data_IF_671087856046
#
_entry.id   IF_671087856046
#
_cell.length_a   1.000
_cell.length_b   1.000
_cell.length_c   1.000
_cell.angle_alpha   90.00
_cell.angle_beta   90.00
_cell.angle_gamma   90.00
#
_symmetry.space_group_name_H-M   'P 1'
#
loop_
_entity.id
_entity.type
_entity.pdbx_description
1 polymer ?
#
# COMPACT_ATOMS: atom_id res chain seq x y z
N UNK A 1 10.42 -0.40 -20.43
CA UNK A 1 11.10 0.32 -19.25
C UNK A 1 9.36 0.05 -18.22
N UNK A 2 9.15 -0.58 -17.34
CA UNK A 2 8.16 -0.72 -16.45
C UNK A 2 8.02 0.13 -15.86
N UNK A 3 7.13 1.22 -15.98
CA UNK A 3 6.79 2.56 -14.81
C UNK A 3 5.70 2.22 -14.26
N UNK A 4 6.14 1.93 -12.72
CA UNK A 4 5.17 1.73 -11.43
C UNK A 4 4.68 2.76 -10.74
N UNK A 5 3.58 3.85 -11.45
CA UNK A 5 3.17 4.60 -10.79
C UNK A 5 1.75 4.29 -9.77
N UNK A 6 1.69 4.11 -8.72
CA UNK A 6 0.61 3.93 -7.73
C UNK A 6 -0.44 5.04 -8.43
N UNK A 7 -1.70 4.68 -8.15
CA UNK A 7 -2.90 6.03 -8.47
C UNK A 7 -2.73 7.09 -7.99
N UNK A 8 -2.34 7.02 -6.39
CA UNK A 8 -2.32 8.08 -5.59
C UNK A 8 -1.18 7.37 -5.24
N UNK A 9 -0.15 8.94 -4.13
CA UNK A 9 0.38 8.86 -3.00
C UNK A 9 -0.02 8.15 -1.46
N UNK A 10 -1.59 8.25 -1.70
CA UNK A 10 -2.26 7.93 -0.28
C UNK A 10 -3.28 7.52 -0.45
N UNK A 11 -4.28 6.57 0.42
CA UNK A 11 -5.28 6.07 0.54
C UNK A 11 -6.23 6.26 2.14
N UNK A 12 -7.19 6.97 1.91
CA UNK A 12 -7.80 7.67 3.14
C UNK A 12 -9.21 7.28 2.54
N UNK A 13 -9.79 6.79 3.73
CA UNK A 13 -11.05 6.45 4.18
C UNK A 13 -11.85 5.77 2.83
N UNK A 14 -11.11 4.38 2.26
CA UNK A 14 -11.87 4.22 1.05
C UNK A 14 -11.50 4.69 -0.53
N UNK A 15 -11.00 5.87 -0.44
CA UNK A 15 -10.45 6.24 -1.79
C UNK A 15 -9.05 6.83 -1.70
N UNK A 16 -8.76 6.97 -2.85
CA UNK A 16 -7.34 6.99 -3.32
C UNK A 16 -7.39 8.91 -3.23
N UNK A 17 -6.18 9.10 -3.10
CA UNK A 17 -6.19 10.97 -2.32
C UNK A 17 -4.63 11.19 -2.88
N UNK A 18 -4.34 12.43 -3.50
CA UNK A 18 -2.97 12.79 -3.59
C UNK A 18 -2.43 14.64 -3.28
N UNK A 19 -1.85 14.67 -2.81
CA UNK A 19 -1.49 15.90 -2.31
C UNK A 19 -0.37 16.29 -3.15
N UNK A 20 -0.11 17.29 -3.86
CA UNK A 20 1.46 17.34 -4.22
C UNK A 20 2.10 18.22 -3.48
N UNK A 21 1.63 19.12 -2.73
CA UNK A 21 2.25 20.16 -1.88
C UNK A 21 3.43 20.05 -0.32
N UNK A 22 3.31 18.22 -0.73
CA UNK A 22 4.34 17.37 -0.22
C UNK A 22 5.72 17.14 -0.53
N UNK A 23 6.70 16.80 -0.59
CA UNK A 23 8.00 16.74 -0.93
C UNK A 23 7.80 15.62 -1.64
N UNK A 24 8.29 15.42 -3.51
CA UNK A 24 8.65 14.24 -3.55
C UNK A 24 9.27 13.05 -3.69
N UNK A 25 8.68 12.09 -3.40
CA UNK A 25 9.78 10.84 -3.23
C UNK A 25 9.63 10.27 -4.31
N UNK A 26 11.02 10.32 -5.21
CA UNK A 26 11.16 8.84 -6.26
C UNK A 26 11.66 7.91 -5.53
N UNK A 27 10.79 6.67 -6.36
CA UNK A 27 10.32 5.54 -6.61
C UNK A 27 11.81 4.57 -7.03
N UNK A 28 13.07 4.30 -6.57
CA UNK A 28 13.90 3.89 -7.57
C UNK A 28 14.74 2.48 -7.21
N UNK A 29 14.15 1.46 -8.32
CA UNK A 29 14.97 0.27 -8.51
C UNK A 29 15.94 0.13 -7.74
N UNK A 30 16.03 -0.63 -6.67
CA UNK A 30 17.86 -0.50 -6.18
C UNK A 30 18.40 -1.48 -7.14
N UNK A 31 18.24 -2.44 -8.01
CA UNK A 31 19.25 -3.24 -8.55
C UNK A 31 19.95 -2.85 -9.91
N UNK A 32 19.15 -1.49 -10.18
CA UNK A 32 19.92 -0.52 -10.99
C UNK A 32 19.66 0.92 -11.16
N UNK A 33 19.34 1.22 -9.93
CA UNK A 33 18.90 2.67 -10.01
C UNK A 33 18.14 3.48 -11.13
N UNK A 34 17.22 2.77 -11.98
CA UNK A 34 16.10 3.44 -12.60
C UNK A 34 15.32 3.98 -11.90
N UNK A 35 14.61 5.02 -12.09
CA UNK A 35 13.10 5.53 -11.65
C UNK A 35 11.79 4.40 -12.34
N UNK A 36 10.71 4.27 -11.30
CA UNK A 36 9.81 3.82 -11.49
C UNK A 36 8.76 4.26 -11.43
N UNK A 37 8.55 5.26 -10.68
CA UNK A 37 7.99 6.64 -10.76
C UNK A 37 7.99 7.46 -9.29
N UNK A 38 6.55 8.30 -8.69
CA UNK A 38 7.10 9.06 -7.65
C UNK A 38 5.72 9.43 -6.67
N UNK A 39 5.93 9.17 -5.52
CA UNK A 39 4.96 9.98 -4.77
C UNK A 39 4.99 11.16 -4.30
N UNK A 40 4.09 11.60 -3.25
CA UNK A 40 4.64 12.77 -2.10
C UNK A 40 4.19 12.65 -1.05
N UNK A 41 5.20 12.89 -0.33
CA UNK A 41 5.24 12.81 1.06
C UNK A 41 4.06 13.09 2.13
N UNK A 42 3.30 12.60 2.82
CA UNK A 42 2.43 13.09 3.37
C UNK A 42 2.31 14.34 3.92
N UNK A 43 1.68 15.64 3.91
CA UNK A 43 1.86 17.16 4.40
C UNK A 43 0.65 16.60 5.90
N UNK A 44 1.23 17.66 6.73
CA UNK A 44 0.29 17.76 8.28
C UNK A 44 -1.25 17.67 7.77
N UNK A 45 -1.36 18.43 6.25
CA UNK A 45 -3.43 18.20 6.73
C UNK A 45 -3.61 16.91 5.80
N UNK A 46 -3.14 16.07 4.89
CA UNK A 46 -2.86 14.94 4.55
C UNK A 46 -3.20 13.61 5.94
N UNK A 47 -1.85 14.33 7.09
CA UNK A 47 -2.14 13.22 8.05
C UNK A 47 -2.98 13.48 8.91
N UNK A 48 -3.34 14.83 9.08
CA UNK A 48 -5.14 14.70 9.92
C UNK A 48 -5.99 14.59 9.18
N UNK A 49 -6.30 14.62 7.94
CA UNK A 49 -7.56 13.77 7.16
C UNK A 49 -7.40 12.49 7.63
N UNK A 50 -6.14 11.63 7.70
CA UNK A 50 -6.31 10.41 7.88
C UNK A 50 -6.24 9.71 9.24
N UNK A 51 -5.93 10.64 10.39
CA UNK A 51 -6.09 10.35 11.62
C UNK A 51 -7.66 10.42 11.69
N UNK A 52 -8.05 11.98 11.06
CA UNK A 52 -9.80 12.06 11.51
C UNK A 52 -10.71 10.53 11.02
N UNK A 53 -10.08 10.24 9.93
CA UNK A 53 -10.99 9.15 9.06
C UNK A 53 -10.86 8.00 10.39
N UNK A 54 -9.30 7.73 10.67
CA UNK A 54 -9.62 6.25 11.51
C UNK A 54 -9.68 6.29 13.16
N UNK A 55 -9.93 7.34 13.52
CA UNK A 55 -10.80 7.22 14.66
C UNK A 55 -12.47 7.58 14.42
N UNK A 56 -13.01 7.77 13.40
CA UNK A 56 -14.47 7.45 13.22
C UNK A 56 -14.53 6.08 12.86
N UNK A 57 -13.58 5.54 11.97
CA UNK A 57 -13.82 3.87 11.56
C UNK A 57 -13.60 3.20 12.31
N UNK A 58 -12.34 3.47 13.63
CA UNK A 58 -12.26 2.47 15.18
C UNK A 58 -13.50 2.57 16.07
N UNK A 59 -14.36 3.11 15.87
CA UNK A 59 -15.20 2.57 16.60
C UNK A 59 -16.10 1.47 16.36
N UNK A 60 -17.00 1.87 15.01
CA UNK A 60 -17.62 0.78 14.30
C UNK A 60 -16.66 -0.59 14.17
N UNK A 61 -15.44 -0.87 13.81
CA UNK A 61 -14.74 -1.82 13.65
C UNK A 61 -14.38 -2.30 15.25
N UNK A 62 -14.53 -1.99 16.16
CA UNK A 62 -14.40 -2.60 17.46
C UNK A 62 -15.50 -3.07 17.54
N UNK A 63 -16.99 -2.37 16.96
CA UNK A 63 -17.90 -2.91 17.81
C UNK A 63 -18.56 -4.27 16.69
N UNK A 64 -17.46 -4.61 15.61
CA UNK A 64 -17.74 -5.66 14.70
C UNK A 64 -16.84 -7.20 15.79
N UNK A 65 -17.81 -7.76 15.52
CA UNK A 65 -17.59 -9.30 16.24
C UNK A 65 -16.43 -10.07 16.02
N UNK A 66 -15.71 -10.87 16.32
CA UNK A 66 -15.07 -11.74 16.24
C UNK A 66 -15.03 -12.19 15.37
N UNK A 67 -15.94 -13.38 15.09
CA UNK A 67 -16.27 -13.72 13.58
C UNK A 67 -16.81 -12.84 12.56
N UNK A 68 -16.67 -11.88 12.35
CA UNK A 68 -16.95 -11.10 11.24
C UNK A 68 -16.02 -10.62 11.08
N UNK A 69 -15.26 -9.61 11.77
CA UNK A 69 -13.63 -9.79 11.77
C UNK A 69 -12.84 -10.58 11.01
N UNK A 70 -12.72 -11.43 11.39
CA UNK A 70 -12.21 -12.79 10.69
C UNK A 70 -12.69 -13.71 9.72
N UNK A 71 -13.91 -12.99 8.98
CA UNK A 71 -13.96 -13.19 7.57
C UNK A 71 -14.01 -12.39 6.81
N UNK A 72 -13.71 -11.47 7.17
CA UNK A 72 -13.59 -9.76 6.41
C UNK A 72 -11.49 -10.17 6.13
N UNK A 73 -10.66 -10.60 7.50
CA UNK A 73 -8.96 -10.93 7.48
C UNK A 73 -9.19 -12.04 6.29
N UNK A 74 -9.83 -13.22 6.50
CA UNK A 74 -9.77 -14.41 5.66
C UNK A 74 -10.22 -13.93 3.98
N UNK A 75 -10.87 -12.89 4.11
CA UNK A 75 -10.94 -12.48 2.30
C UNK A 75 -10.42 -11.92 2.19
N UNK A 76 -9.58 -10.68 2.69
CA UNK A 76 -8.52 -9.86 2.01
C UNK A 76 -7.04 -10.89 2.10
N UNK A 77 -6.78 -11.92 3.02
CA UNK A 77 -5.94 -12.50 2.60
C UNK A 77 -6.32 -13.67 1.34
N UNK A 78 -7.32 -13.92 1.32
CA UNK A 78 -7.46 -14.89 -0.03
C UNK A 78 -7.27 -13.77 -1.25
N UNK A 79 -7.67 -12.58 -1.08
CA UNK A 79 -7.40 -11.46 -2.22
C UNK A 79 -6.00 -11.54 -2.25
N UNK A 80 -5.35 -11.43 -1.33
CA UNK A 80 -3.65 -11.23 -1.56
C UNK A 80 -3.32 -12.49 -2.34
N UNK A 81 -3.35 -13.62 -1.86
CA UNK A 81 -2.69 -14.55 -2.65
C UNK A 81 -3.15 -15.03 -4.13
N UNK A 82 -4.27 -15.15 -4.30
CA UNK A 82 -5.02 -14.36 -5.45
C UNK A 82 -4.28 -13.67 -6.28
N UNK A 83 -3.62 -12.63 -5.96
CA UNK A 83 -2.72 -12.07 -6.52
C UNK A 83 -1.04 -11.91 -6.19
N UNK A 84 -0.35 -12.89 -5.76
CA UNK A 84 0.58 -13.52 -5.27
C UNK A 84 1.54 -12.64 -5.72
N UNK A 85 1.98 -13.48 -7.22
CA UNK A 85 3.00 -13.11 -8.43
C UNK A 85 2.94 -11.57 -8.63
N UNK A 86 2.05 -11.35 -8.76
CA UNK A 86 1.55 -9.57 -9.26
C UNK A 86 2.51 -8.68 -7.97
N UNK A 87 1.87 -9.08 -6.49
CA UNK A 87 2.76 -8.38 -5.75
C UNK A 87 4.53 -8.66 -5.24
N UNK A 88 4.53 -9.87 -5.38
CA UNK A 88 5.93 -10.24 -5.21
C UNK A 88 6.93 -9.19 -6.31
N UNK A 89 6.16 -9.27 -7.70
CA UNK A 89 7.13 -8.51 -9.12
C UNK A 89 7.15 -6.94 -8.23
N UNK A 90 6.09 -6.87 -7.64
CA UNK A 90 5.87 -4.84 -6.96
C UNK A 90 7.04 -4.99 -6.07
N UNK A 91 7.08 -6.21 -5.32
CA UNK A 91 8.05 -5.84 -3.84
C UNK A 91 9.26 -6.18 -4.88
N UNK A 92 9.73 -6.81 -5.39
CA UNK A 92 10.72 -7.08 -6.15
C UNK A 92 11.46 -5.96 -6.72
N UNK A 93 10.43 -4.93 -7.56
CA UNK A 93 11.18 -3.69 -8.33
C UNK A 93 11.30 -2.92 -6.87
N UNK A 94 10.58 -2.63 -5.99
CA UNK A 94 11.00 -1.84 -4.63
C UNK A 94 12.17 -2.19 -4.14
N UNK A 95 11.93 -3.36 -3.78
CA UNK A 95 13.20 -3.37 -2.11
C UNK A 95 14.43 -4.04 -2.59
N UNK A 96 14.66 -4.85 -4.36
CA UNK A 96 15.51 -5.43 -5.08
C UNK A 96 15.65 -6.84 -4.66
N UNK A 97 14.76 -7.59 -3.63
CA UNK A 97 15.08 -9.22 -3.06
C UNK A 97 14.66 -9.87 -4.57
N UNK A 98 15.50 -11.01 -5.11
CA UNK A 98 15.04 -11.73 -5.55
C UNK A 98 13.80 -12.47 -5.21
N UNK A 99 13.17 -12.37 -7.03
CA UNK A 99 11.65 -12.54 -6.97
C UNK A 99 11.33 -14.13 -6.72
N UNK A 100 12.72 -14.80 -6.19
CA UNK A 100 12.19 -16.38 -5.56
C UNK A 100 11.79 -16.33 -4.19
N UNK A 101 12.15 -15.45 -3.40
CA UNK A 101 12.10 -14.72 -2.01
C UNK A 101 11.27 -14.07 -1.97
N UNK A 102 10.82 -12.99 -2.31
CA UNK A 102 9.47 -12.47 -2.62
C UNK A 102 8.17 -13.17 -3.03
N UNK A 103 8.32 -14.34 -3.83
CA UNK A 103 7.26 -15.07 -4.09
C UNK A 103 6.84 -16.59 -2.75
N UNK A 104 8.13 -16.38 -1.96
CA UNK A 104 7.92 -17.43 -1.24
C UNK A 104 7.99 -17.19 0.14
N UNK A 105 8.80 -16.31 0.85
CA UNK A 105 8.90 -15.67 2.07
C UNK A 105 8.04 -15.01 2.24
N UNK A 106 7.31 -14.07 1.23
CA UNK A 106 6.60 -12.50 1.49
C UNK A 106 5.24 -12.90 0.81
N UNK A 107 4.76 -14.54 0.93
CA UNK A 107 3.40 -14.86 0.44
C UNK A 107 2.09 -14.94 0.92
#
# INVERSE_FOLDING_TARGET
MTFIQPAASHFINGRYVDDTNGPVLELIYPANGQPLGQLHAATPAIVEEALASAKQAQKAWAATSGTQRGRILRRAADMIRAQNHALSVLETYDTGKPLSETLCADA
#
